data_IF_253510227346
#
_entry.id   IF_253510227346
#
_cell.length_a   1.000
_cell.length_b   1.000
_cell.length_c   1.000
_cell.angle_alpha   90.00
_cell.angle_beta   90.00
_cell.angle_gamma   90.00
#
_symmetry.space_group_name_H-M   'P 1'
#
loop_
_entity.id
_entity.type
_entity.pdbx_description
1 polymer ?
#
# COMPACT_ATOMS: atom_id res chain seq x y z
N UNK A 1 -17.05 6.59 -9.99
CA UNK A 1 -16.88 5.46 -9.41
C UNK A 1 -18.37 4.33 -9.60
N UNK A 2 -19.45 5.69 -9.11
CA UNK A 2 -20.65 5.23 -9.26
C UNK A 2 -20.79 4.82 -10.68
N UNK A 3 -20.52 5.18 -12.13
CA UNK A 3 -20.80 4.40 -12.95
C UNK A 3 -20.12 3.22 -13.64
N UNK A 4 -18.90 2.66 -12.67
CA UNK A 4 -18.63 1.37 -12.91
C UNK A 4 -19.37 0.75 -11.91
N UNK A 5 -19.80 0.95 -10.62
CA UNK A 5 -20.92 0.05 -10.24
C UNK A 5 -21.94 0.17 -10.60
N UNK A 6 -22.64 1.11 -11.49
CA UNK A 6 -23.88 0.97 -12.07
C UNK A 6 -23.65 -0.19 -12.96
N UNK A 7 -22.14 -0.03 -13.98
CA UNK A 7 -22.36 -0.91 -15.41
C UNK A 7 -22.14 -2.03 -14.80
N UNK A 8 -21.61 -2.86 -13.74
CA UNK A 8 -21.41 -3.92 -12.83
C UNK A 8 -22.94 -4.32 -12.57
N UNK A 9 -23.58 -3.83 -12.00
CA UNK A 9 -24.86 -3.79 -11.41
C UNK A 9 -25.62 -4.58 -12.36
N UNK A 10 -25.39 -3.83 -13.84
CA UNK A 10 -26.35 -3.84 -14.89
C UNK A 10 -25.71 -4.91 -16.03
N UNK A 11 -24.53 -5.82 -15.85
CA UNK A 11 -23.57 -6.63 -16.19
C UNK A 11 -24.66 -7.98 -15.58
N UNK A 12 -24.35 -7.93 -14.42
CA UNK A 12 -25.23 -8.88 -13.42
C UNK A 12 -26.31 -9.27 -13.51
N UNK A 13 -27.54 -8.34 -13.69
CA UNK A 13 -29.14 -8.58 -14.21
C UNK A 13 -28.80 -8.69 -15.26
N UNK A 14 -28.25 -8.83 -16.26
CA UNK A 14 -28.44 -9.21 -17.77
C UNK A 14 -27.63 -10.29 -17.70
N UNK A 15 -26.48 -11.04 -16.78
CA UNK A 15 -26.21 -12.46 -16.24
C UNK A 15 -26.95 -13.46 -15.77
N UNK A 16 -28.12 -12.98 -14.90
CA UNK A 16 -29.04 -13.19 -14.19
C UNK A 16 -29.78 -13.98 -15.09
N UNK A 17 -30.57 -13.47 -15.86
CA UNK A 17 -31.37 -12.96 -16.73
C UNK A 17 -31.10 -14.76 -17.83
N UNK A 18 -29.92 -14.97 -17.87
CA UNK A 18 -29.32 -15.58 -18.86
C UNK A 18 -28.09 -17.25 -18.39
N UNK A 19 -28.40 -17.30 -17.02
CA UNK A 19 -27.53 -18.49 -16.28
C UNK A 19 -28.59 -19.56 -16.03
N UNK A 20 -28.38 -20.91 -17.33
CA UNK A 20 -29.00 -21.60 -17.18
C UNK A 20 -27.74 -22.43 -16.94
N UNK A 21 -27.10 -23.30 -15.38
CA UNK A 21 -26.28 -24.54 -15.22
C UNK A 21 -24.92 -23.73 -14.93
N UNK A 22 -24.11 -22.96 -15.20
CA UNK A 22 -22.86 -22.90 -14.62
C UNK A 22 -22.24 -21.51 -13.77
N UNK A 23 -21.87 -22.11 -12.63
CA UNK A 23 -21.25 -21.72 -11.37
C UNK A 23 -20.11 -20.70 -11.97
N UNK A 24 -20.21 -19.47 -12.48
CA UNK A 24 -19.09 -18.84 -12.57
C UNK A 24 -18.39 -17.74 -11.93
N UNK A 25 -17.33 -17.76 -11.98
CA UNK A 25 -16.18 -17.45 -10.71
C UNK A 25 -16.33 -15.81 -10.48
N UNK A 26 -17.17 -15.52 -9.08
CA UNK A 26 -17.58 -13.87 -8.86
C UNK A 26 -16.06 -13.35 -9.21
N UNK A 27 -16.01 -12.27 -9.35
CA UNK A 27 -15.40 -10.88 -9.19
C UNK A 27 -15.44 -10.43 -7.60
N UNK A 28 -14.11 -9.61 -7.51
CA UNK A 28 -14.49 -9.19 -5.60
C UNK A 28 -15.33 -7.95 -5.83
N UNK A 29 -15.56 -6.97 -6.44
CA UNK A 29 -16.90 -6.31 -6.37
C UNK A 29 -18.38 -7.20 -6.72
N UNK A 30 -18.17 -8.31 -6.64
CA UNK A 30 -19.33 -8.59 -7.10
C UNK A 30 -19.69 -9.33 -5.56
N UNK A 31 -18.59 -9.87 -5.19
CA UNK A 31 -18.69 -10.30 -3.57
C UNK A 31 -19.26 -9.30 -2.78
N UNK A 32 -18.54 -8.05 -2.88
CA UNK A 32 -18.85 -7.39 -2.10
C UNK A 32 -20.55 -6.78 -2.54
N UNK A 33 -20.79 -6.59 -3.47
CA UNK A 33 -22.50 -6.70 -3.66
C UNK A 33 -23.31 -7.24 -3.27
N UNK A 34 -22.81 -8.62 -3.71
CA UNK A 34 -23.52 -9.64 -3.30
C UNK A 34 -24.26 -9.63 -1.26
N UNK A 35 -22.40 -9.42 -0.49
CA UNK A 35 -22.47 -9.47 0.87
C UNK A 35 -23.31 -8.13 1.09
N UNK A 36 -23.56 -7.07 0.35
CA UNK A 36 -24.78 -5.53 0.57
C UNK A 36 -26.15 -6.47 0.75
N UNK A 37 -26.17 -7.10 -0.18
CA UNK A 37 -27.78 -7.59 -0.40
C UNK A 37 -28.04 -8.46 0.74
N UNK A 38 -27.30 -8.86 1.33
CA UNK A 38 -27.65 -9.66 2.34
C UNK A 38 -28.30 -9.09 3.39
N UNK A 39 -29.26 -9.38 3.42
CA UNK A 39 -30.34 -9.09 4.67
C UNK A 39 -30.28 -8.95 5.87
N UNK A 40 -29.78 -10.42 6.04
CA UNK A 40 -29.23 -11.05 7.47
C UNK A 40 -27.67 -10.60 8.03
N UNK A 41 -27.05 -9.43 7.90
CA UNK A 41 -25.67 -8.94 8.07
C UNK A 41 -26.20 -8.17 9.45
N UNK A 42 -25.71 -8.50 10.76
CA UNK A 42 -25.78 -7.39 11.48
C UNK A 42 -25.31 -6.09 11.48
N UNK A 43 -23.91 -5.94 10.61
CA UNK A 43 -23.68 -4.70 9.88
C UNK A 43 -23.82 -4.82 8.29
N UNK A 44 -24.47 -4.16 7.95
CA UNK A 44 -24.40 -4.80 6.52
C UNK A 44 -23.51 -3.37 6.01
N UNK A 45 -22.49 -3.81 4.72
CA UNK A 45 -21.20 -2.92 4.15
C UNK A 45 -22.11 -1.84 3.28
N UNK A 46 -21.50 -1.02 3.31
CA UNK A 46 -22.64 0.58 2.60
C UNK A 46 -21.79 0.71 1.62
N UNK A 47 -22.50 1.21 0.30
CA UNK A 47 -21.92 1.74 -0.65
C UNK A 47 -20.79 2.85 -0.30
N UNK A 48 -20.37 3.83 0.83
CA UNK A 48 -19.17 4.56 0.78
C UNK A 48 -18.11 3.73 1.13
N UNK A 49 -18.53 2.54 2.18
CA UNK A 49 -17.74 0.92 2.65
C UNK A 49 -16.90 0.66 1.42
N UNK A 50 -17.70 0.14 0.44
CA UNK A 50 -17.33 -0.55 -1.17
C UNK A 50 -16.78 0.93 -1.82
N UNK A 51 -17.05 1.59 -2.03
CA UNK A 51 -15.99 3.10 -2.44
C UNK A 51 -14.94 3.27 -1.88
N UNK A 52 -14.58 3.46 -0.28
CA UNK A 52 -13.56 3.84 0.20
C UNK A 52 -12.55 2.60 -0.37
N UNK A 53 -12.62 1.81 -0.40
CA UNK A 53 -11.93 0.24 -0.48
C UNK A 53 -11.08 1.03 -1.85
N UNK A 54 -11.23 1.45 -2.83
CA UNK A 54 -10.72 1.69 -4.04
C UNK A 54 -9.91 3.28 -3.56
N UNK A 55 -9.12 3.26 -3.20
CA UNK A 55 -8.75 4.93 -2.77
C UNK A 55 -7.04 4.53 -3.43
N UNK A 56 -6.81 5.86 -4.28
CA UNK A 56 -5.50 5.39 -5.17
C UNK A 56 -4.22 6.14 -4.09
N UNK A 57 -4.32 4.98 -3.00
CA UNK A 57 -2.91 5.12 -2.11
C UNK A 57 -2.11 4.64 -2.87
N UNK A 58 -1.90 3.74 -4.02
CA UNK A 58 -1.11 2.64 -4.08
C UNK A 58 -0.51 3.76 -5.30
N UNK A 59 -1.50 4.50 -6.25
CA UNK A 59 -0.58 5.18 -7.37
C UNK A 59 0.05 6.26 -6.52
N UNK A 60 -0.52 7.05 -5.45
CA UNK A 60 0.29 7.84 -4.63
C UNK A 60 1.64 7.79 -3.91
N UNK A 61 1.55 5.94 -3.71
CA UNK A 61 2.78 5.99 -2.95
C UNK A 61 3.95 5.37 -4.16
N UNK A 62 3.49 5.29 -5.26
CA UNK A 62 4.19 4.56 -6.44
C UNK A 62 5.08 5.75 -6.70
N UNK A 63 3.82 7.10 -6.65
CA UNK A 63 4.80 8.06 -7.63
C UNK A 63 5.83 8.83 -6.34
N UNK A 64 5.58 9.03 -5.49
CA UNK A 64 6.37 9.26 -4.32
C UNK A 64 7.70 8.30 -4.52
N UNK A 65 7.64 7.39 -4.13
CA UNK A 65 8.95 6.09 -4.79
C UNK A 65 9.56 6.51 -6.15
N UNK A 66 8.54 6.75 -6.78
CA UNK A 66 9.58 6.85 -7.97
C UNK A 66 10.31 8.20 -8.03
N UNK A 67 9.96 9.42 -7.36
CA UNK A 67 10.55 10.74 -7.55
C UNK A 67 11.70 10.78 -6.68
N UNK A 68 11.25 9.97 -5.44
CA UNK A 68 12.88 9.67 -4.12
C UNK A 68 13.63 8.82 -5.04
N UNK A 69 13.68 7.89 -6.09
CA UNK A 69 14.87 6.93 -6.84
C UNK A 69 15.33 7.85 -7.60
N UNK A 70 14.32 8.73 -8.38
CA UNK A 70 15.12 9.34 -9.64
C UNK A 70 15.67 10.91 -8.79
N UNK A 71 16.09 11.33 -7.80
CA UNK A 71 16.52 11.93 -7.06
C UNK A 71 17.72 11.23 -6.13
N UNK A 72 18.01 10.25 -5.90
CA UNK A 72 19.02 9.62 -5.31
C UNK A 72 19.24 8.23 -6.67
N UNK A 73 20.20 8.73 -7.42
CA UNK A 73 21.01 8.23 -8.51
C UNK A 73 21.51 6.57 -7.93
N UNK A 74 21.90 6.48 -6.92
CA UNK A 74 22.53 5.24 -6.23
C UNK A 74 21.25 4.19 -6.20
N UNK A 75 20.41 4.94 -5.65
CA UNK A 75 19.34 3.93 -5.51
C UNK A 75 18.57 3.52 -7.01
N UNK A 76 18.42 4.17 -7.67
CA UNK A 76 17.85 4.00 -9.22
C UNK A 76 19.10 2.97 -9.48
N UNK A 77 20.10 2.91 -9.49
CA UNK A 77 21.05 2.32 -10.32
C UNK A 77 20.86 0.73 -9.55
N UNK A 78 20.83 0.67 -8.01
CA UNK A 78 20.82 -0.43 -7.44
C UNK A 78 19.54 -0.94 -7.89
N UNK A 79 17.77 -0.64 -7.91
CA UNK A 79 17.04 -1.13 -8.05
C UNK A 79 16.79 -1.52 -9.68
N UNK A 80 17.63 -1.00 -10.64
CA UNK A 80 18.42 -1.22 -11.98
C UNK A 80 18.95 -3.34 -11.95
N UNK A 81 19.55 -2.68 -11.21
CA UNK A 81 20.62 -3.90 -11.40
C UNK A 81 19.59 -5.30 -10.84
N UNK A 82 19.26 -4.95 -9.87
CA UNK A 82 18.27 -6.09 -9.13
C UNK A 82 17.09 -6.18 -10.06
N UNK A 83 16.49 -5.21 -10.91
CA UNK A 83 15.58 -5.59 -12.26
C UNK A 83 16.46 -6.55 -13.74
N UNK A 84 17.74 -5.87 -13.54
CA UNK A 84 18.71 -6.70 -14.39
C UNK A 84 18.92 -8.10 -14.22
N UNK A 85 19.09 -8.57 -13.25
CA UNK A 85 19.34 -9.99 -12.73
C UNK A 85 18.33 -10.74 -12.36
N UNK A 86 17.41 -10.16 -12.21
CA UNK A 86 15.92 -11.27 -11.07
C UNK A 86 15.16 -11.24 -12.65
N UNK A 87 15.13 -9.71 -13.52
CA UNK A 87 13.89 -10.28 -14.92
C UNK A 87 14.46 -9.85 -15.94
N UNK A 88 15.49 -9.14 -16.20
CA UNK A 88 16.05 -8.84 -17.42
C UNK A 88 15.27 -7.74 -17.73
N UNK A 89 16.10 -6.64 -18.26
CA UNK A 89 15.94 -4.95 -18.32
C UNK A 89 14.72 -5.18 -19.74
N UNK A 90 14.74 -6.12 -20.78
CA UNK A 90 13.98 -6.14 -21.87
C UNK A 90 12.59 -7.15 -21.35
N UNK A 91 12.43 -7.59 -20.58
CA UNK A 91 11.51 -9.03 -20.10
C UNK A 91 10.14 -7.51 -19.34
N UNK A 92 9.11 -8.61 -19.57
CA UNK A 92 7.60 -8.34 -19.02
C UNK A 92 8.30 -8.92 -17.39
N UNK A 93 7.56 -7.95 -16.18
CA UNK A 93 7.35 -8.24 -15.15
C UNK A 93 6.29 -8.99 -14.78
N UNK A 94 6.61 -10.36 -14.17
CA UNK A 94 5.87 -11.26 -13.31
C UNK A 94 5.70 -11.55 -11.99
N UNK A 95 4.40 -11.84 -11.72
CA UNK A 95 4.23 -11.72 -10.42
C UNK A 95 5.20 -13.18 -9.39
N UNK A 96 5.85 -14.10 -9.84
CA UNK A 96 6.56 -15.04 -10.13
C UNK A 96 8.07 -14.33 -9.36
N UNK A 97 8.42 -13.26 -9.93
CA UNK A 97 9.48 -12.01 -9.80
C UNK A 97 9.47 -11.35 -8.01
N UNK A 98 8.01 -10.83 -8.16
CA UNK A 98 8.12 -10.03 -6.72
C UNK A 98 8.98 -10.46 -5.51
N UNK A 99 8.55 -11.44 -5.17
CA UNK A 99 9.25 -12.42 -3.85
C UNK A 99 10.90 -11.76 -4.14
N UNK A 100 11.58 -11.73 -5.57
CA UNK A 100 13.13 -11.85 -5.63
C UNK A 100 13.85 -10.37 -5.66
N UNK A 101 12.46 -9.59 -5.63
CA UNK A 101 12.76 -8.52 -6.01
C UNK A 101 12.87 -7.49 -4.36
N UNK A 102 14.23 -7.58 -3.47
CA UNK A 102 14.14 -7.60 -2.67
C UNK A 102 14.46 -5.80 -2.06
N UNK A 103 15.81 -5.36 -2.85
CA UNK A 103 15.94 -4.02 -3.08
C UNK A 103 14.60 -3.11 -3.16
N UNK A 104 13.92 -3.73 -4.18
CA UNK A 104 12.73 -2.66 -4.54
C UNK A 104 11.66 -2.84 -3.41
N UNK A 105 11.71 -3.88 -2.55
CA UNK A 105 10.64 -3.84 -1.40
C UNK A 105 11.16 -3.11 -0.33
N UNK A 106 12.51 -2.67 0.00
CA UNK A 106 12.92 -2.29 0.99
C UNK A 106 12.87 -0.16 0.39
N UNK A 107 13.17 -0.43 -0.91
CA UNK A 107 12.81 1.07 -1.18
C UNK A 107 11.24 1.27 -1.09
N UNK A 108 10.23 0.88 -1.44
CA UNK A 108 8.97 0.92 -0.58
C UNK A 108 8.51 0.63 0.70
N UNK A 109 9.51 0.19 1.46
CA UNK A 109 9.35 0.00 3.28
C UNK A 109 10.16 1.93 3.26
N UNK A 110 10.71 1.92 2.48
CA UNK A 110 11.84 3.56 2.85
C UNK A 110 10.49 4.58 2.48
N UNK A 111 9.56 4.49 1.49
CA UNK A 111 8.75 5.18 1.56
C UNK A 111 7.44 5.34 1.88
N UNK A 112 7.17 4.02 2.40
CA UNK A 112 6.04 4.09 3.66
C UNK A 112 6.34 4.77 4.72
N UNK A 113 7.37 4.88 4.97
CA UNK A 113 8.36 5.27 6.27
C UNK A 113 7.58 6.86 5.88
N UNK A 114 8.25 7.46 5.17
CA UNK A 114 8.62 8.73 4.83
C UNK A 114 7.32 9.47 4.53
N UNK A 115 6.26 8.58 4.21
CA UNK A 115 4.83 9.54 3.51
C UNK A 115 4.34 10.14 4.78
N UNK A 116 3.34 10.99 4.27
CA UNK A 116 2.40 12.10 5.19
C UNK A 116 1.47 11.24 5.30
N UNK A 117 1.13 10.24 5.05
CA UNK A 117 -0.48 9.86 5.38
C UNK A 117 -0.46 8.40 5.57
N UNK A 118 -0.70 8.21 7.52
CA UNK A 118 -1.99 7.89 7.74
C UNK A 118 -2.12 8.16 8.84
N UNK A 119 -3.30 8.71 9.60
CA UNK A 119 -3.24 9.36 10.75
C UNK A 119 -4.73 8.13 11.19
N UNK A 120 -4.64 7.08 11.89
CA UNK A 120 -5.71 6.49 12.20
C UNK A 120 -6.47 6.90 13.98
N UNK A 121 -7.79 7.17 13.13
CA UNK A 121 -8.62 7.31 14.09
C UNK A 121 -8.89 6.29 14.73
N UNK A 122 -8.90 6.32 15.94
CA UNK A 122 -9.59 5.10 16.88
C UNK A 122 -11.00 6.14 17.90
N UNK A 123 -12.23 5.59 17.78
CA UNK A 123 -13.00 6.17 19.34
C UNK A 123 -13.52 5.21 20.04
N UNK A 124 -12.93 5.19 21.49
CA UNK A 124 -12.98 4.07 22.09
C UNK A 124 -15.05 3.89 22.59
N UNK A 125 -15.36 2.90 22.89
CA UNK A 125 -16.78 2.02 23.01
C UNK A 125 -16.98 2.71 24.60
N UNK A 126 -15.70 2.74 25.54
CA UNK A 126 -16.36 2.59 26.62
C UNK A 126 -14.95 3.95 27.14
N UNK A 127 -14.99 4.39 28.54
CA UNK A 127 -13.88 5.32 28.82
C UNK A 127 -12.76 4.84 29.37
N UNK A 128 -11.59 5.02 28.81
CA UNK A 128 -10.85 3.47 29.37
C UNK A 128 -9.33 5.01 29.82
N UNK A 129 -8.30 4.40 30.40
CA UNK A 129 -6.65 4.87 30.15
C UNK A 129 -5.85 4.55 29.38
N UNK A 130 -5.24 5.81 29.20
CA UNK A 130 -4.06 5.29 28.32
C UNK A 130 -2.60 5.90 28.32
N UNK A 131 -1.73 5.33 28.26
CA UNK A 131 -0.56 5.99 29.04
C UNK A 131 -0.45 7.35 30.63
N UNK A 132 -1.30 6.68 30.88
CA UNK A 132 -1.84 7.55 32.34
C UNK A 132 -3.12 8.72 32.22
N UNK A 133 -3.35 8.64 31.20
CA UNK A 133 -4.83 9.77 30.26
C UNK A 133 -5.83 9.21 30.61
N UNK A 134 -6.99 9.54 31.35
CA UNK A 134 -7.81 9.41 31.11
C UNK A 134 -9.10 9.54 29.37
N UNK A 135 -8.91 8.67 28.53
CA UNK A 135 -9.78 9.25 27.55
C UNK A 135 -11.44 9.32 27.79
N UNK A 136 -12.20 9.94 27.38
CA UNK A 136 -13.48 9.82 27.61
C UNK A 136 -14.01 8.79 26.35
N UNK A 137 -15.15 7.79 26.34
CA UNK A 137 -15.82 7.66 25.77
C UNK A 137 -16.25 8.27 24.14
N UNK A 138 -16.31 8.47 23.24
CA UNK A 138 -16.45 8.44 22.01
C UNK A 138 -15.83 9.65 21.59
N UNK A 139 -14.22 9.74 22.44
CA UNK A 139 -12.99 10.88 22.10
C UNK A 139 -12.37 10.37 20.65
N UNK A 140 -12.53 11.00 20.06
CA UNK A 140 -11.71 10.73 18.47
C UNK A 140 -10.16 10.73 18.79
N UNK A 141 -9.19 9.75 18.95
CA UNK A 141 -8.18 9.86 19.25
C UNK A 141 -7.30 9.30 17.92
N UNK A 142 -5.86 9.82 17.51
CA UNK A 142 -5.55 10.14 16.36
C UNK A 142 -4.02 9.91 16.97
N UNK A 143 -3.86 8.67 16.15
CA UNK A 143 -1.83 8.42 16.25
C UNK A 143 -1.18 9.10 14.97
N UNK A 144 -0.42 9.67 15.53
CA UNK A 144 0.24 10.44 14.83
C UNK A 144 1.64 9.62 14.42
N UNK A 145 0.97 8.49 13.19
CA UNK A 145 2.41 7.61 13.05
C UNK A 145 3.74 8.64 12.07
N UNK A 146 3.41 9.76 11.64
CA UNK A 146 4.17 10.63 11.12
C UNK A 146 5.37 10.91 11.84
N UNK A 147 5.02 11.61 13.08
CA UNK A 147 6.19 11.92 14.22
C UNK A 147 6.70 10.49 14.53
N UNK A 148 6.27 9.29 14.98
CA UNK A 148 6.88 8.37 14.87
C UNK A 148 7.67 7.60 14.02
N UNK A 149 7.46 7.86 12.95
CA UNK A 149 8.23 7.02 11.44
C UNK A 149 9.60 8.46 11.78
N UNK A 150 9.58 9.88 12.02
CA UNK A 150 10.54 10.52 12.17
C UNK A 150 11.37 11.08 13.72
N UNK A 151 11.01 10.37 14.46
CA UNK A 151 11.73 10.31 16.12
C UNK A 151 12.95 9.85 16.02
N UNK A 152 13.47 11.19 16.09
CA UNK A 152 15.47 11.13 16.33
C UNK A 152 15.28 9.43 17.17
N UNK A 153 14.75 8.94 18.34
CA UNK A 153 14.90 8.42 19.11
C UNK A 153 14.70 6.94 18.55
N UNK A 154 13.95 6.66 17.62
CA UNK A 154 14.07 5.03 16.91
C UNK A 154 14.89 4.82 15.92
N UNK A 155 14.86 6.19 14.76
CA UNK A 155 15.31 6.40 13.72
C UNK A 155 16.24 7.40 13.66
N UNK A 156 17.75 7.04 13.38
CA UNK A 156 19.14 7.53 12.68
C UNK A 156 18.59 8.26 11.47
N UNK A 157 19.18 9.38 11.63
CA UNK A 157 18.85 10.77 10.76
C UNK A 157 16.98 10.03 10.01
N UNK A 158 16.08 10.49 10.42
CA UNK A 158 14.71 10.16 10.41
C UNK A 158 14.64 10.85 9.09
N UNK A 159 14.69 12.52 8.55
CA UNK A 159 14.40 13.34 7.10
C UNK A 159 15.13 12.53 5.94
N UNK A 160 16.24 11.73 6.26
CA UNK A 160 17.05 11.14 5.36
C UNK A 160 16.58 9.60 4.86
N UNK A 161 16.03 9.79 3.12
CA UNK A 161 15.45 8.61 2.71
C UNK A 161 16.93 7.36 2.73
N UNK A 162 16.23 6.62 3.41
CA UNK A 162 17.88 5.71 3.43
C UNK A 162 16.97 4.24 3.53
N UNK A 163 16.44 3.51 2.08
CA UNK A 163 16.20 2.50 2.04
C UNK A 163 17.03 1.13 2.38
N UNK A 164 18.61 1.51 2.66
CA UNK A 164 19.04 0.24 3.66
C UNK A 164 19.31 0.06 4.70
N UNK A 165 18.35 0.71 5.62
CA UNK A 165 17.88 0.51 6.74
C UNK A 165 16.65 -0.32 6.97
N UNK A 166 15.87 -1.20 5.72
CA UNK A 166 15.40 -2.35 5.78
C UNK A 166 16.00 -3.56 5.58
N UNK A 167 17.40 -3.64 5.11
CA UNK A 167 18.07 -4.27 4.73
C UNK A 167 18.59 -5.06 5.99
N UNK A 168 19.04 -4.52 7.10
CA UNK A 168 19.96 -5.06 8.40
C UNK A 168 19.32 -6.03 8.60
N UNK A 169 17.45 -5.68 9.41
CA UNK A 169 16.77 -6.31 9.93
C UNK A 169 15.18 -6.76 9.27
N UNK A 170 15.47 -7.88 8.05
CA UNK A 170 13.71 -8.01 6.99
C UNK A 170 13.19 -8.11 8.49
N UNK A 171 12.45 -9.01 8.72
CA UNK A 171 11.94 -9.49 9.95
C UNK A 171 11.32 -8.88 10.70
N UNK A 172 12.09 -7.38 11.15
CA UNK A 172 11.88 -6.50 11.99
C UNK A 172 10.58 -5.56 11.36
N UNK A 173 11.30 -5.28 10.22
CA UNK A 173 10.16 -3.92 9.11
C UNK A 173 9.56 -5.13 8.41
N UNK A 174 8.39 -5.76 8.67
CA UNK A 174 7.38 -6.18 8.33
C UNK A 174 5.92 -5.01 8.41
N UNK A 175 4.71 -5.76 7.86
CA UNK A 175 3.99 -4.51 7.46
C UNK A 175 2.61 -5.09 8.51
N UNK A 176 3.30 -6.22 9.30
CA UNK A 176 2.21 -7.20 9.92
C UNK A 176 2.42 -6.20 11.09
N UNK A 177 2.26 -5.22 11.50
CA UNK A 177 1.98 -4.60 12.92
C UNK A 177 2.61 -4.24 14.07
N UNK A 178 3.53 -5.55 14.21
CA UNK A 178 3.72 -5.78 15.00
C UNK A 178 5.37 -4.90 15.55
N UNK A 179 5.62 -4.04 15.08
CA UNK A 179 6.74 -3.13 15.68
C UNK A 179 6.15 -1.66 15.93
N UNK A 180 6.37 -0.79 17.12
CA UNK A 180 5.07 0.00 17.15
C UNK A 180 6.20 1.65 16.64
N UNK A 181 7.67 1.02 16.44
CA UNK A 181 8.44 2.06 15.30
C UNK A 181 7.78 2.04 13.95
N UNK A 182 7.17 1.32 13.72
CA UNK A 182 6.73 1.47 12.18
C UNK A 182 5.69 1.03 11.82
N UNK A 183 4.52 1.79 11.26
CA UNK A 183 3.38 1.31 11.33
C UNK A 183 2.49 2.00 10.01
N UNK A 184 3.26 1.70 8.71
CA UNK A 184 2.83 2.47 7.89
C UNK A 184 1.42 2.06 7.35
N UNK A 185 0.82 0.74 7.71
CA UNK A 185 -0.41 -0.15 7.33
C UNK A 185 -1.55 -0.11 8.77
N UNK A 186 -0.75 0.62 9.78
CA UNK A 186 -1.54 0.77 11.15
C UNK A 186 -0.95 -1.13 11.89
N UNK A 187 -1.77 -1.49 13.38
CA UNK A 187 -1.60 -2.63 13.80
C UNK A 187 -3.06 -2.50 14.56
N UNK A 188 -3.12 -4.17 14.76
CA UNK A 188 -3.87 -4.91 15.60
C UNK A 188 -5.21 -5.14 14.78
N UNK A 189 -6.70 -4.74 15.22
CA UNK A 189 -8.24 -4.48 14.77
C UNK A 189 -8.24 -3.48 13.46
N UNK A 190 -7.21 -2.90 13.36
CA UNK A 190 -7.15 -1.46 12.63
C UNK A 190 -6.25 -1.83 11.39
N UNK A 191 -5.39 -3.25 11.80
CA UNK A 191 -4.40 -2.90 10.52
C UNK A 191 -4.97 -3.11 9.06
N UNK A 192 -4.48 -2.74 7.96
CA UNK A 192 -4.70 -2.38 6.63
C UNK A 192 -5.26 -3.65 5.86
N UNK A 193 -6.46 -4.35 5.68
CA UNK A 193 -6.81 -5.54 4.95
C UNK A 193 -5.90 -5.34 3.65
N UNK A 194 -5.99 -4.57 2.94
CA UNK A 194 -5.09 -3.91 1.32
C UNK A 194 -3.60 -4.72 1.54
N UNK A 195 -3.04 -5.07 2.78
CA UNK A 195 -1.52 -5.18 2.81
C UNK A 195 -1.31 -5.88 1.63
N UNK A 196 -1.67 -7.16 1.04
CA UNK A 196 -1.52 -7.94 -0.08
C UNK A 196 -1.57 -7.63 -0.58
N UNK A 197 -2.41 -7.13 -1.58
CA UNK A 197 -2.40 -6.32 -2.90
C UNK A 197 -1.55 -5.33 -2.63
N UNK A 198 -1.17 -4.28 -1.67
CA UNK A 198 -0.45 -3.06 -1.97
C UNK A 198 1.04 -3.40 -1.62
N UNK A 199 1.51 -4.33 -1.42
CA UNK A 199 2.82 -4.81 -1.46
C UNK A 199 3.12 -5.46 -2.91
N UNK A 200 2.14 -5.95 -3.39
CA UNK A 200 2.36 -6.62 -4.80
C UNK A 200 2.57 -5.65 -5.46
N UNK A 201 1.29 -5.17 -6.18
CA UNK A 201 1.16 -3.90 -6.54
C UNK A 201 2.16 -2.90 -6.76
N UNK A 202 2.75 -2.38 -5.76
CA UNK A 202 3.75 -1.33 -5.57
C UNK A 202 4.76 -1.57 -5.98
N UNK A 203 5.16 -3.01 -5.28
CA UNK A 203 6.64 -3.68 -6.06
C UNK A 203 6.40 -3.84 -7.81
N UNK A 204 5.01 -4.47 -8.28
CA UNK A 204 5.22 -4.53 -9.51
C UNK A 204 5.38 -3.49 -10.53
N UNK A 205 4.76 -2.36 -10.05
CA UNK A 205 4.12 -0.68 -10.81
C UNK A 205 5.55 -0.15 -10.95
N UNK A 206 6.71 -0.45 -9.74
CA UNK A 206 7.81 0.29 -9.75
C UNK A 206 8.66 -0.26 -10.92
N UNK A 207 8.80 -1.89 -10.53
CA UNK A 207 9.37 -2.66 -11.73
C UNK A 207 9.21 -2.67 -12.88
N UNK A 208 7.77 -2.49 -13.25
CA UNK A 208 7.54 -2.24 -14.57
C UNK A 208 7.36 -0.70 -15.28
N UNK A 209 7.86 0.30 -14.49
CA UNK A 209 8.22 1.65 -15.00
C UNK A 209 9.08 1.29 -16.00
N UNK A 210 9.11 2.29 -16.94
CA UNK A 210 9.90 2.74 -17.99
C UNK A 210 10.75 3.56 -17.56
N UNK A 211 11.03 4.34 -16.39
CA UNK A 211 12.10 4.81 -15.79
C UNK A 211 13.04 4.24 -15.05
N UNK A 212 12.22 2.91 -14.55
CA UNK A 212 12.93 1.98 -13.84
C UNK A 212 13.62 1.63 -15.17
N UNK A 213 13.11 0.92 -16.44
CA UNK A 213 13.77 0.00 -17.11
C UNK A 213 14.81 1.06 -17.92
N UNK A 214 14.90 2.25 -18.39
CA UNK A 214 15.87 3.21 -18.67
C UNK A 214 16.74 3.16 -17.87
N UNK A 215 18.15 2.85 -18.41
CA UNK A 215 19.21 3.46 -17.99
C UNK A 215 19.48 4.75 -18.54
N UNK A 216 19.29 5.58 -17.16
CA UNK A 216 19.36 7.45 -17.15
C UNK A 216 20.65 7.10 -17.46
N UNK A 217 21.50 6.89 -18.56
CA UNK A 217 23.13 7.72 -19.13
C UNK A 217 22.55 9.19 -19.41
N UNK A 218 23.16 9.57 -17.63
CA UNK A 218 22.87 11.08 -17.92
C UNK A 218 24.11 11.53 -17.42
N UNK A 219 25.15 11.09 -18.16
CA UNK A 219 26.57 11.34 -18.35
C UNK A 219 26.56 12.78 -19.44
N UNK A 220 26.35 13.50 -19.28
CA UNK A 220 26.79 14.75 -20.45
C UNK A 220 25.54 15.71 -20.76
N UNK A 221 24.84 16.24 -19.66
CA UNK A 221 24.40 17.67 -20.06
C UNK A 221 24.77 18.46 -19.31
N UNK A 222 26.37 18.88 -19.51
CA UNK A 222 26.98 20.43 -18.75
C UNK A 222 26.30 20.84 -20.01
N UNK A 223 25.26 22.00 -19.76
CA UNK A 223 24.51 23.49 -19.68
C UNK A 223 25.75 23.91 -20.57
N UNK A 224 25.54 24.17 -21.96
CA UNK A 224 26.37 25.76 -22.23
C UNK A 224 25.32 26.95 -21.80
#
# INVERSE_FOLDING_TARGET
>A
MDHIIEQKMKLNTAKEERASNNREEKDFLQLLLDVKEQEDAEKPITRTQIKALRTDTTATTTEWAMAEMMSNPEIMRKAQEELAEVVGMTNIVEESHLPKLKFMKETHCGYTRQSHSYIFSKCPSESCTVGGYTVPKGTKVFINVWAIHRDPKYWDNPSEFKPKRFLTNPSRWDYGGNNFQYLPFGSGRIVCPGIPLAERMLIYLLASSPRVKTLIFHSNLKLF
#
